data_IF_767894784631
#
_entry.id   IF_767894784631
#
_cell.length_a   1.000
_cell.length_b   1.000
_cell.length_c   1.000
_cell.angle_alpha   90.00
_cell.angle_beta   90.00
_cell.angle_gamma   90.00
#
_symmetry.space_group_name_H-M   'P 1'
#
loop_
_entity.id
_entity.type
_entity.pdbx_description
1 polymer ?
#
# COMPACT_ATOMS: atom_id res chain seq x y z
N UNK A 1 6.27 -17.48 -12.16
CA UNK A 1 5.50 -16.03 -12.08
C UNK A 1 4.52 -15.76 -10.29
N UNK A 2 4.96 -14.95 -9.70
CA UNK A 2 4.43 -14.75 -8.29
C UNK A 2 3.20 -14.10 -8.50
N UNK A 3 2.21 -14.33 -6.98
CA UNK A 3 1.22 -13.89 -7.13
C UNK A 3 1.36 -13.48 -5.64
N UNK A 4 0.88 -11.90 -5.69
CA UNK A 4 0.48 -11.34 -4.32
C UNK A 4 -0.72 -10.80 -4.18
N UNK A 5 -1.60 -11.33 -3.28
CA UNK A 5 -3.19 -10.81 -2.95
C UNK A 5 -2.42 -9.47 -2.20
N UNK A 6 -4.30 -8.78 -1.65
CA UNK A 6 -4.42 -7.54 -1.04
C UNK A 6 -4.87 -7.98 0.17
N UNK A 7 -4.80 -7.45 1.10
CA UNK A 7 -5.47 -7.62 2.64
C UNK A 7 -5.80 -6.27 2.70
N UNK A 8 -7.65 -5.71 3.00
CA UNK A 8 -8.02 -4.04 2.98
C UNK A 8 -8.31 -4.37 4.25
N UNK A 9 -7.87 -3.97 5.16
CA UNK A 9 -8.19 -3.33 6.61
C UNK A 9 -9.51 -2.51 6.40
N UNK A 10 -10.60 -3.25 7.49
CA UNK A 10 -11.12 -2.26 7.83
C UNK A 10 -10.67 -0.67 8.28
N UNK A 11 -11.87 0.34 8.49
CA UNK A 11 -11.27 1.40 9.02
C UNK A 11 -10.65 1.66 10.06
N UNK A 12 -9.47 1.53 10.73
CA UNK A 12 -8.44 1.26 12.16
C UNK A 12 -9.13 2.53 13.00
N UNK A 13 -8.78 2.25 14.30
CA UNK A 13 -8.50 3.56 15.19
C UNK A 13 -8.27 4.46 15.17
N UNK A 14 -8.26 5.70 14.65
CA UNK A 14 -7.70 6.90 14.04
C UNK A 14 -8.49 7.41 13.35
N UNK A 15 -9.04 6.92 12.51
CA UNK A 15 -9.81 7.13 10.84
C UNK A 15 -10.83 7.26 11.31
N UNK A 16 -11.68 8.44 10.66
CA UNK A 16 -13.23 8.78 10.63
C UNK A 16 -14.31 8.09 10.48
N UNK A 17 -14.03 7.10 9.75
CA UNK A 17 -15.06 6.21 9.29
C UNK A 17 -15.14 4.62 10.26
N UNK A 18 -14.17 4.87 11.31
CA UNK A 18 -13.55 3.75 12.12
C UNK A 18 -15.08 3.27 13.31
N UNK A 19 -15.50 2.03 13.64
CA UNK A 19 -16.58 1.74 13.94
C UNK A 19 -16.59 0.18 14.87
N UNK A 20 -15.35 -0.39 14.05
CA UNK A 20 -14.78 -1.86 15.17
C UNK A 20 -13.66 -1.76 16.22
N UNK A 21 -13.39 -2.65 16.74
CA UNK A 21 -12.56 -2.95 17.53
C UNK A 21 -11.23 -3.21 16.89
N UNK A 22 -9.97 -2.87 17.57
CA UNK A 22 -9.04 -4.02 16.68
C UNK A 22 -9.06 -5.16 16.88
N UNK A 23 -9.71 -5.97 18.15
CA UNK A 23 -10.12 -7.47 17.65
C UNK A 23 -11.13 -7.92 16.35
N UNK A 24 -12.04 -7.27 16.36
CA UNK A 24 -13.17 -7.16 15.10
C UNK A 24 -12.53 -7.15 13.84
N UNK A 25 -10.93 -5.72 13.62
CA UNK A 25 -10.95 -5.55 12.44
C UNK A 25 -9.75 -7.00 11.80
N UNK A 26 -8.77 -7.43 13.30
CA UNK A 26 -8.00 -8.63 12.88
C UNK A 26 -8.77 -9.97 12.20
N UNK A 27 -9.95 -10.23 13.19
CA UNK A 27 -11.16 -10.98 12.75
C UNK A 27 -10.97 -11.27 10.98
N UNK A 28 -11.64 -10.29 10.80
CA UNK A 28 -12.05 -9.92 9.19
C UNK A 28 -10.67 -10.05 8.64
N UNK A 29 -9.41 -9.69 8.92
CA UNK A 29 -8.59 -9.51 8.22
C UNK A 29 -7.69 -11.12 8.33
N UNK A 30 -8.03 -11.43 9.09
CA UNK A 30 -7.61 -13.33 9.18
C UNK A 30 -8.23 -13.94 8.36
N UNK A 31 -9.56 -13.56 8.01
CA UNK A 31 -10.64 -14.70 7.11
C UNK A 31 -9.85 -13.84 5.58
N UNK A 32 -9.57 -12.48 5.25
CA UNK A 32 -9.36 -12.49 4.39
C UNK A 32 -7.90 -12.71 3.91
N UNK A 33 -6.65 -13.05 4.71
CA UNK A 33 -5.68 -13.84 4.92
C UNK A 33 -5.54 -15.75 4.71
N UNK A 34 -6.48 -15.83 5.29
CA UNK A 34 -6.91 -17.65 5.57
C UNK A 34 -7.28 -17.75 3.64
N UNK A 35 -8.13 -16.76 3.33
CA UNK A 35 -8.56 -17.06 1.53
C UNK A 35 -7.32 -16.74 1.00
N UNK A 36 -6.69 -15.91 0.67
CA UNK A 36 -5.04 -15.39 0.03
C UNK A 36 -4.65 -16.86 -0.08
N UNK A 37 -3.98 -17.54 1.19
CA UNK A 37 -3.26 -18.04 1.41
C UNK A 37 -3.95 -19.74 0.77
N UNK A 38 -5.39 -20.29 1.04
CA UNK A 38 -6.07 -21.02 0.81
C UNK A 38 -5.76 -20.99 -1.11
N UNK A 39 -5.77 -19.79 -1.48
CA UNK A 39 -6.11 -19.48 -3.08
C UNK A 39 -4.39 -19.38 -3.81
N UNK A 40 -3.37 -20.04 -2.99
CA UNK A 40 -2.13 -19.93 -3.21
C UNK A 40 -1.14 -19.15 -3.73
N UNK A 41 -1.36 -17.62 -3.08
CA UNK A 41 -0.66 -16.49 -3.05
C UNK A 41 0.75 -16.62 -2.65
N UNK A 42 1.92 -16.38 -3.00
CA UNK A 42 3.07 -16.07 -2.72
C UNK A 42 3.76 -15.26 -1.93
N UNK A 43 2.79 -13.88 -1.50
CA UNK A 43 2.70 -13.16 -0.82
C UNK A 43 1.56 -12.28 -0.68
N UNK A 44 1.78 -11.38 0.71
CA UNK A 44 0.22 -10.22 0.82
C UNK A 44 0.75 -8.92 1.18
N UNK A 45 0.36 -7.87 1.01
CA UNK A 45 -0.16 -6.60 0.85
C UNK A 45 -0.86 -6.30 1.54
N UNK A 46 -0.78 -6.28 3.12
CA UNK A 46 -1.82 -5.34 4.08
C UNK A 46 -1.74 -4.18 4.12
N UNK A 47 -2.95 -3.29 3.58
CA UNK A 47 -3.54 -1.93 3.51
C UNK A 47 -4.19 -1.82 4.05
N UNK A 48 -4.83 -0.26 4.73
CA UNK A 48 -5.41 0.35 5.38
C UNK A 48 -6.69 0.81 4.87
N UNK A 49 -7.03 0.56 3.39
CA UNK A 49 -7.86 1.08 2.43
C UNK A 49 -8.91 1.27 3.44
N UNK A 50 -9.98 0.79 4.44
CA UNK A 50 -10.82 1.48 4.87
C UNK A 50 -10.70 2.73 5.67
N UNK A 51 -9.86 3.49 5.80
CA UNK A 51 -9.51 4.57 6.63
C UNK A 51 -10.00 5.53 5.45
N UNK A 52 -10.70 5.15 4.66
CA UNK A 52 -11.59 6.14 3.77
C UNK A 52 -11.93 7.69 4.76
N UNK A 53 -12.28 8.54 3.87
CA UNK A 53 -11.02 9.65 3.13
C UNK A 53 -9.56 9.54 4.06
N UNK A 54 -9.18 9.28 2.82
CA UNK A 54 -7.19 8.95 3.35
C UNK A 54 -6.76 10.61 3.68
N UNK A 55 -5.93 10.36 5.02
CA UNK A 55 -4.81 11.36 4.68
C UNK A 55 -3.84 11.64 4.15
N UNK A 56 -2.94 12.44 3.27
CA UNK A 56 -2.38 12.52 2.49
C UNK A 56 -0.89 11.95 2.70
N UNK A 57 -0.38 12.28 4.10
CA UNK A 57 0.49 11.54 4.43
C UNK A 57 0.20 12.03 6.15
N UNK A 58 1.43 11.42 6.68
CA UNK A 58 1.47 11.40 8.14
C UNK A 58 0.04 10.62 9.02
N UNK A 59 0.12 9.09 8.86
CA UNK A 59 -1.23 8.88 9.51
C UNK A 59 -0.73 9.27 10.73
N UNK A 60 -2.69 9.38 11.74
CA UNK A 60 -2.52 9.34 13.05
C UNK A 60 -0.89 8.08 13.98
N UNK A 61 -0.77 9.02 15.14
CA UNK A 61 -0.15 7.87 15.96
C UNK A 61 -0.97 6.79 16.58
N UNK A 62 -2.22 6.93 16.23
CA UNK A 62 -3.11 6.24 17.05
C UNK A 62 -3.44 5.24 16.14
N UNK A 63 -3.96 5.64 14.31
CA UNK A 63 -3.84 5.03 13.44
C UNK A 63 -2.10 3.67 13.18
N UNK A 64 -1.54 4.06 13.25
CA UNK A 64 -0.40 3.58 13.23
C UNK A 64 0.19 2.43 14.05
N UNK A 65 -0.36 2.65 15.94
CA UNK A 65 -0.08 1.95 16.16
C UNK A 65 -1.44 0.41 16.15
N UNK A 66 -2.19 1.01 15.86
CA UNK A 66 -3.68 0.27 15.55
C UNK A 66 -3.01 -0.75 14.45
N UNK A 67 -2.64 0.09 13.31
CA UNK A 67 -2.33 -0.94 12.48
C UNK A 67 -1.33 -1.98 12.51
N UNK A 68 -0.07 -1.61 13.42
CA UNK A 68 1.38 -2.09 13.89
C UNK A 68 0.86 -3.71 14.80
N UNK A 69 -0.52 -3.42 15.54
CA UNK A 69 -1.10 -4.39 16.46
C UNK A 69 -2.08 -5.41 15.64
N UNK A 70 -2.51 -4.85 14.40
CA UNK A 70 -3.72 -5.84 13.93
C UNK A 70 -2.27 -6.76 12.66
N UNK A 71 -1.22 -5.93 12.61
CA UNK A 71 -0.61 -6.75 11.83
C UNK A 71 0.00 -7.94 12.46
N UNK A 72 0.54 -7.56 13.68
CA UNK A 72 1.49 -8.64 14.63
C UNK A 72 0.43 -9.37 14.76
N UNK A 73 -0.90 -9.25 15.21
CA UNK A 73 -1.66 -10.44 15.75
C UNK A 73 -2.41 -11.16 14.60
N UNK A 74 -1.49 -11.16 13.17
CA UNK A 74 -2.14 -12.05 12.06
C UNK A 74 -1.43 -13.31 11.99
N UNK A 75 -2.02 -14.20 11.77
CA UNK A 75 -1.43 -15.65 11.42
C UNK A 75 -1.27 -15.70 9.99
N UNK A 76 0.17 -15.85 9.57
CA UNK A 76 0.68 -15.92 8.34
C UNK A 76 1.34 -17.05 8.00
N UNK A 77 1.13 -17.94 7.38
CA UNK A 77 2.22 -18.79 7.44
C UNK A 77 3.92 -18.15 6.84
N UNK A 78 4.74 -19.02 7.32
CA UNK A 78 6.22 -18.35 6.89
C UNK A 78 7.18 -18.36 5.94
N UNK A 79 6.59 -18.34 4.58
CA UNK A 79 6.61 -19.28 3.87
C UNK A 79 5.81 -18.09 3.04
N UNK A 80 4.96 -16.98 3.17
CA UNK A 80 3.93 -16.02 2.67
C UNK A 80 5.31 -15.18 2.44
N UNK A 81 5.56 -13.58 1.56
CA UNK A 81 5.70 -12.87 1.72
C UNK A 81 4.70 -11.47 2.03
N UNK A 82 5.41 -10.75 3.54
CA UNK A 82 4.14 -10.03 3.83
C UNK A 82 4.77 -8.57 3.52
N UNK A 83 4.05 -7.47 2.93
CA UNK A 83 3.91 -5.86 2.43
C UNK A 83 3.40 -5.24 3.37
N UNK A 84 3.99 -4.07 3.69
CA UNK A 84 2.64 -2.78 4.45
C UNK A 84 2.50 -1.86 3.19
N UNK A 85 1.59 -1.39 2.81
CA UNK A 85 1.07 -0.13 2.04
C UNK A 85 0.29 0.67 3.31
N UNK A 86 0.76 1.87 3.19
CA UNK A 86 -0.09 2.49 4.28
C UNK A 86 -0.38 4.16 3.31
N UNK A 87 -1.79 3.74 3.22
CA UNK A 87 -2.25 5.00 2.51
C UNK A 87 -2.38 6.37 3.13
N UNK A 88 -2.59 7.38 2.61
CA UNK A 88 -2.27 7.76 1.04
C UNK A 88 -1.08 7.51 0.50
N UNK A 89 0.03 7.83 1.33
CA UNK A 89 1.00 8.29 0.58
C UNK A 89 2.36 7.96 2.36
N UNK A 90 1.55 6.96 3.02
CA UNK A 90 2.87 7.38 4.52
C UNK A 90 3.89 6.80 3.98
N UNK A 91 5.17 6.44 3.74
CA UNK A 91 5.86 5.61 3.34
C UNK A 91 7.35 5.21 4.29
N UNK A 92 6.79 6.44 5.89
CA UNK A 92 7.91 6.37 6.99
C UNK A 92 7.22 5.50 7.79
N UNK A 93 5.85 5.56 8.07
CA UNK A 93 5.18 4.86 8.73
C UNK A 93 4.72 3.08 8.46
N UNK A 94 5.02 2.75 7.24
CA UNK A 94 4.98 2.06 6.19
C UNK A 94 6.13 0.87 6.39
N UNK A 95 7.60 2.00 6.55
CA UNK A 95 8.75 1.05 6.98
C UNK A 95 9.04 0.97 8.37
N UNK A 96 8.46 1.94 9.32
CA UNK A 96 8.04 1.47 11.01
C UNK A 96 7.51 0.18 11.37
N UNK A 97 6.43 0.31 10.50
CA UNK A 97 5.50 -1.04 10.74
C UNK A 97 6.09 -2.21 10.27
N UNK A 98 6.68 -1.68 9.08
CA UNK A 98 7.43 -3.31 8.49
C UNK A 98 8.71 -3.96 9.65
N UNK A 99 9.43 -2.88 9.67
CA UNK A 99 10.20 -3.41 10.87
C UNK A 99 9.50 -4.07 12.41
N UNK A 100 9.01 -3.53 13.10
CA UNK A 100 8.26 -4.00 13.81
C UNK A 100 7.41 -4.95 13.89
N UNK A 101 6.74 -5.58 12.76
CA UNK A 101 6.17 -6.45 12.72
C UNK A 101 7.14 -7.51 11.64
N UNK A 102 8.62 -7.56 11.42
CA UNK A 102 9.05 -8.37 10.42
C UNK A 102 8.44 -8.45 9.13
N UNK A 103 7.89 -7.85 8.42
CA UNK A 103 7.27 -7.81 7.38
C UNK A 103 8.57 -7.34 6.14
N UNK A 104 8.48 -7.87 5.14
CA UNK A 104 9.64 -8.14 3.98
C UNK A 104 9.52 -7.01 2.86
N UNK A 105 8.70 -6.32 2.99
CA UNK A 105 8.68 -5.30 1.76
C UNK A 105 7.99 -4.11 2.56
N UNK A 106 7.84 -2.86 1.70
CA UNK A 106 7.03 -2.16 1.48
C UNK A 106 6.32 -1.71 0.47
N UNK A 107 4.68 -1.20 -0.17
CA UNK A 107 4.59 -0.70 -0.87
C UNK A 107 4.56 0.77 -0.78
N UNK A 108 4.80 1.91 -1.87
CA UNK A 108 4.78 2.95 -1.82
C UNK A 108 4.18 3.51 -2.61
N UNK A 109 2.98 4.22 -2.59
CA UNK A 109 1.93 5.09 -3.89
C UNK A 109 3.57 5.95 -4.69
N UNK A 110 3.87 7.21 -4.22
CA UNK A 110 4.19 8.30 -4.60
C UNK A 110 5.68 7.91 -3.85
N UNK A 111 6.51 7.58 -4.42
CA UNK A 111 8.30 7.60 -4.09
C UNK A 111 8.89 8.17 -4.46
N UNK A 112 9.10 8.85 -5.54
CA UNK A 112 9.34 10.40 -6.67
C UNK A 112 8.82 11.32 -6.88
N UNK A 113 8.89 12.00 -7.45
CA UNK A 113 8.07 12.83 -8.41
C UNK A 113 6.61 13.47 -7.81
N UNK A 114 5.83 13.31 -8.65
CA UNK A 114 3.97 14.65 -8.17
C UNK A 114 3.31 13.84 -9.34
N UNK A 115 2.37 13.36 -8.06
CA UNK A 115 0.82 13.19 -8.53
C UNK A 115 -0.01 13.80 -7.96
N UNK A 116 -1.00 14.07 -8.76
CA UNK A 116 -2.36 14.78 -8.97
C UNK A 116 -3.64 13.93 -8.30
N UNK A 117 -3.97 14.18 -6.82
CA UNK A 117 -4.83 12.69 -6.42
C UNK A 117 -6.30 13.63 -5.50
N UNK A 118 -7.01 12.93 -4.85
CA UNK A 118 -7.83 13.53 -4.64
C UNK A 118 -7.91 13.96 -3.03
N UNK A 119 -6.81 13.52 -2.45
CA UNK A 119 -6.50 14.11 -1.49
C UNK A 119 -5.29 15.57 -1.94
N UNK A 120 -5.21 15.97 -3.06
CA UNK A 120 -4.50 16.78 -3.59
C UNK A 120 -3.33 16.80 -4.29
N UNK A 121 -2.18 17.31 -4.03
CA UNK A 121 -1.19 17.20 -4.47
C UNK A 121 -0.12 16.42 -3.72
N UNK A 122 0.37 15.03 -3.93
CA UNK A 122 1.33 14.24 -3.35
C UNK A 122 2.71 14.12 -4.04
N UNK A 123 3.70 15.06 -3.30
CA UNK A 123 4.85 14.62 -3.80
C UNK A 123 5.80 13.50 -3.22
N UNK A 124 6.72 12.93 -3.58
CA UNK A 124 7.43 11.68 -3.40
C UNK A 124 8.50 12.28 -2.47
N UNK A 125 8.59 11.59 -1.46
CA UNK A 125 10.32 11.75 -0.68
C UNK A 125 11.20 10.62 -0.31
N UNK A 126 11.66 10.28 -1.72
CA UNK A 126 12.19 9.02 -2.47
C UNK A 126 13.76 9.70 -1.08
N UNK A 127 14.35 10.73 -0.27
CA UNK A 127 15.49 10.73 -0.01
C UNK A 127 14.48 10.43 1.46
N UNK A 128 14.06 11.06 2.01
CA UNK A 128 13.43 10.77 3.61
C UNK A 128 13.58 9.06 3.79
N UNK A 129 12.28 8.80 2.62
CA UNK A 129 12.44 7.18 2.57
C UNK A 129 13.72 6.05 2.48
N UNK A 130 14.36 6.63 1.83
CA UNK A 130 15.43 5.62 1.59
C UNK A 130 16.80 6.53 3.16
N UNK A 131 16.58 7.54 3.73
CA UNK A 131 17.18 7.76 4.75
C UNK A 131 16.87 6.95 6.22
N UNK A 132 15.57 6.69 6.38
CA UNK A 132 14.59 5.88 7.37
C UNK A 132 14.99 4.84 6.87
N UNK A 133 14.86 3.99 5.81
CA UNK A 133 15.13 2.46 5.89
C UNK A 133 16.74 2.22 5.97
N UNK A 134 17.64 3.09 5.59
CA UNK A 134 18.75 2.46 5.82
C UNK A 134 19.14 2.91 7.39
N UNK A 135 18.30 3.64 8.20
CA UNK A 135 18.26 3.81 9.58
C UNK A 135 18.23 2.26 10.67
N UNK A 136 17.20 1.52 9.62
CA UNK A 136 16.46 0.30 9.99
C UNK A 136 17.70 -0.70 10.42
N UNK A 137 17.12 -1.31 11.52
CA UNK A 137 17.74 -3.26 11.72
C UNK A 137 17.89 -4.27 10.72
N UNK A 138 16.93 -3.94 10.17
CA UNK A 138 16.18 -5.11 9.09
C UNK A 138 16.21 -4.85 7.56
N UNK A 139 16.38 -6.00 6.58
CA UNK A 139 16.59 -5.03 5.46
C UNK A 139 14.59 -5.24 5.06
N UNK A 140 14.94 -4.06 4.44
CA UNK A 140 12.77 -3.90 3.84
C UNK A 140 13.12 -3.65 2.98
N UNK A 141 12.25 -4.50 1.31
CA UNK A 141 12.44 -4.43 0.33
C UNK A 141 11.20 -2.70 -0.48
N UNK A 142 11.83 -1.73 -0.95
CA UNK A 142 10.56 -0.69 -1.38
C UNK A 142 10.22 -1.41 -3.00
N UNK A 143 8.79 -1.15 -2.61
CA UNK A 143 7.74 -1.61 -3.90
C UNK A 143 7.58 -0.24 -4.35
N UNK A 144 7.76 0.04 -4.94
CA UNK A 144 7.36 1.50 -5.78
C UNK A 144 6.14 1.92 -7.08
N UNK A 145 5.13 2.58 -6.55
CA UNK A 145 3.53 2.45 -8.10
C UNK A 145 4.47 3.20 -9.26
N UNK A 146 4.84 2.78 -10.70
CA UNK A 146 4.89 3.78 -11.58
C UNK A 146 2.83 4.45 -11.70
N UNK A 147 3.23 5.64 -11.89
CA UNK A 147 1.49 6.22 -12.18
C UNK A 147 0.38 5.18 -11.52
N UNK A 148 0.93 5.46 -10.13
CA UNK A 148 0.00 5.39 -9.11
C UNK A 148 -1.77 5.07 -9.38
N UNK A 149 -2.53 3.95 -8.83
CA UNK A 149 -4.40 4.35 -9.33
C UNK A 149 -4.78 5.74 -8.74
N UNK A 150 -6.06 5.81 -9.26
CA UNK A 150 -6.46 7.04 -8.41
C UNK A 150 -5.85 8.85 -8.09
N UNK A 151 -4.70 8.27 -9.32
CA UNK A 151 -4.12 9.77 -9.52
C UNK A 151 -3.79 9.78 -10.74
N UNK A 152 -3.47 11.51 -11.48
CA UNK A 152 -2.86 11.71 -12.66
C UNK A 152 -1.95 12.61 -12.41
N UNK A 153 -0.32 11.39 -13.38
CA UNK A 153 0.91 12.71 -13.54
C UNK A 153 0.61 14.05 -13.84
N UNK A 154 2.31 14.48 -13.81
CA UNK A 154 2.22 16.02 -14.42
C UNK A 154 1.77 16.07 -15.99
N UNK A 155 1.45 16.73 -16.69
CA UNK A 155 1.51 16.84 -18.21
C UNK A 155 2.94 16.62 -18.88
N UNK A 156 2.71 15.15 -19.75
CA UNK A 156 3.74 15.40 -20.31
C UNK A 156 4.60 14.18 -19.99
N UNK A 157 4.23 13.44 -18.88
CA UNK A 157 4.98 12.43 -17.99
C UNK A 157 4.83 11.05 -18.78
N UNK A 158 5.97 10.38 -19.03
CA UNK A 158 6.12 9.09 -19.46
C UNK A 158 6.24 7.96 -18.44
N UNK A 159 5.41 6.69 -18.34
CA UNK A 159 5.64 5.75 -18.04
C UNK A 159 7.16 5.29 -17.76
N UNK A 160 7.45 5.30 -19.21
CA UNK A 160 8.58 4.33 -19.15
C UNK A 160 9.80 5.57 -18.25
N UNK A 161 9.86 6.37 -18.73
CA UNK A 161 10.89 7.61 -17.57
C UNK A 161 10.58 7.76 -16.29
N UNK A 162 9.06 7.04 -15.87
CA UNK A 162 8.80 7.46 -14.67
C UNK A 162 9.31 5.92 -13.70
N UNK A 163 9.32 4.75 -14.60
CA UNK A 163 9.43 3.70 -14.26
C UNK A 163 11.72 3.52 -13.88
N UNK A 164 12.10 4.36 -15.00
CA UNK A 164 13.41 4.34 -14.96
C UNK A 164 13.59 5.15 -13.22
N UNK A 165 13.42 6.30 -13.12
CA UNK A 165 13.57 7.51 -12.27
C UNK A 165 13.38 6.66 -10.77
N UNK A 166 12.16 5.55 -10.84
CA UNK A 166 11.83 4.98 -9.34
C UNK A 166 13.40 4.48 -9.38
N UNK A 167 13.68 3.25 -10.16
CA UNK A 167 14.67 2.55 -9.94
C UNK A 167 15.99 3.15 -9.53
N UNK A 168 16.42 3.98 -10.38
CA UNK A 168 17.59 4.44 -10.28
C UNK A 168 18.15 5.48 -9.86
N UNK A 169 16.74 6.57 -9.28
CA UNK A 169 17.32 7.80 -8.57
C UNK A 169 15.99 7.70 -7.50
N UNK A 170 15.00 7.16 -7.12
CA UNK A 170 14.44 6.83 -6.40
C UNK A 170 14.40 5.80 -5.29
N UNK A 171 15.63 4.85 -5.51
CA UNK A 171 15.65 3.81 -5.11
C UNK A 171 14.68 2.54 -4.72
N UNK A 172 14.33 2.65 -5.72
CA UNK A 172 12.85 1.25 -5.33
C UNK A 172 13.76 -0.01 -5.74
N UNK A 173 13.77 -1.12 -4.85
CA UNK A 173 13.66 -2.15 -5.38
C UNK A 173 12.95 -3.30 -6.39
N UNK A 174 11.97 -2.63 -6.44
CA UNK A 174 10.56 -3.25 -7.08
C UNK A 174 9.61 -2.15 -8.17
N UNK A 175 9.50 -1.96 -8.62
CA UNK A 175 8.42 -1.03 -9.33
C UNK A 175 7.10 -1.81 -9.92
N UNK A 176 5.94 -1.15 -9.34
CA UNK A 176 4.56 -1.82 -9.71
C UNK A 176 4.32 -0.84 -10.54
N UNK A 177 3.46 -2.03 -11.62
CA UNK A 177 2.54 -1.30 -12.80
C UNK A 177 1.68 -1.33 -12.44
N UNK A 178 0.29 -0.91 -12.27
CA UNK A 178 -0.88 -0.98 -11.38
C UNK A 178 -1.95 -0.59 -12.65
N UNK A 179 -1.50 -0.62 -14.07
CA UNK A 179 -2.69 0.56 -15.08
C UNK A 179 -2.63 -0.96 -16.33
N UNK A 180 -2.49 -1.74 -15.90
CA UNK A 180 -2.15 -3.06 -17.30
C UNK A 180 -3.10 -3.64 -17.37
N UNK A 181 -3.93 -3.78 -16.03
CA UNK A 181 -5.09 -5.12 -15.87
C UNK A 181 -6.36 -4.47 -15.75
N UNK A 182 -7.29 -3.75 -16.33
CA UNK A 182 -8.69 -3.63 -15.78
C UNK A 182 -9.28 -4.82 -14.70
N UNK A 183 -9.46 -4.28 -13.81
CA UNK A 183 -9.54 -5.03 -12.69
C UNK A 183 -11.00 -5.87 -13.04
N UNK A 184 -11.89 -6.75 -12.63
CA UNK A 184 -13.53 -7.15 -12.90
C UNK A 184 -14.16 -5.99 -12.30
N UNK A 185 -13.66 -5.24 -11.35
CA UNK A 185 -15.01 -4.32 -10.71
C UNK A 185 -14.60 -2.80 -11.74
N UNK A 186 -13.32 -2.76 -12.66
CA UNK A 186 -13.37 -1.52 -13.79
C UNK A 186 -13.90 -2.28 -14.75
N UNK A 187 -14.02 -3.23 -15.12
CA UNK A 187 -15.15 -3.70 -16.44
C UNK A 187 -16.53 -4.09 -16.00
N UNK A 188 -16.39 -3.81 -14.97
CA UNK A 188 -18.27 -3.72 -14.68
C UNK A 188 -19.06 -2.17 -14.87
N UNK A 189 -17.90 -1.41 -14.49
CA UNK A 189 -18.32 0.07 -14.37
C UNK A 189 -18.46 0.58 -16.00
N UNK A 190 -17.85 0.12 -16.84
CA UNK A 190 -17.82 0.28 -18.53
C UNK A 190 -19.19 -0.50 -19.50
N UNK A 191 -19.53 -1.36 -18.50
CA UNK A 191 -21.26 -1.71 -18.95
C UNK A 191 -22.97 -0.77 -18.83
N UNK A 192 -22.38 0.12 -17.82
CA UNK A 192 -23.92 1.14 -17.97
C UNK A 192 -24.31 1.34 -19.43
N UNK A 193 -25.51 0.74 -19.83
CA UNK A 193 -26.29 0.83 -21.31
C UNK A 193 -26.15 2.79 -21.04
N UNK A 194 -25.96 3.33 -21.98
CA UNK A 194 -26.51 4.74 -22.12
C UNK A 194 -27.94 4.79 -22.34
N UNK A 195 -28.74 5.50 -21.38
CA UNK A 195 -30.20 5.00 -21.87
C UNK A 195 -30.17 6.29 -22.85
N UNK A 196 -31.16 6.30 -23.69
CA UNK A 196 -31.28 6.97 -24.93
C UNK A 196 -32.37 7.77 -23.93
#
# INVERSE_FOLDING_TARGET
>A
MKVYGVVHLKSLPGSPSNRLSIDEIIDVAQEDVNSLVYGGVDGIIIENFGDTPFVKNDISKRTLASFTTVVENLSIERDIKVGINVLRNDGLAALAIAEATKSQFVRINVLNNTMYTDQGVIEGDAHEVNQFKSSLNSYVEIYADVFVKHAVPPPGSKIENHADELIHRGGADVVCLLYTSPSPRDMRRSRMPSSA
#
